data_IF_589811990931
#
_entry.id   IF_589811990931
#
_cell.length_a   1.000
_cell.length_b   1.000
_cell.length_c   1.000
_cell.angle_alpha   90.00
_cell.angle_beta   90.00
_cell.angle_gamma   90.00
#
_symmetry.space_group_name_H-M   'P 1'
#
loop_
_entity.id
_entity.type
_entity.pdbx_description
1 polymer ?
#
# COMPACT_ATOMS: atom_id res chain seq x y z
N UNK A 1 24.14 -44.22 19.53
CA UNK A 1 23.07 -45.31 18.20
C UNK A 1 22.87 -43.59 18.03
N UNK A 2 23.20 -43.75 16.54
CA UNK A 2 23.03 -42.94 16.10
C UNK A 2 22.32 -42.39 14.92
N UNK A 3 21.55 -41.39 14.72
CA UNK A 3 20.39 -40.51 14.34
C UNK A 3 20.72 -39.59 13.73
N UNK A 4 20.94 -39.54 12.58
CA UNK A 4 21.48 -38.52 11.13
C UNK A 4 20.20 -38.02 10.94
N UNK A 5 20.72 -36.66 10.87
CA UNK A 5 19.22 -35.80 10.41
C UNK A 5 19.81 -34.59 9.21
N UNK A 6 19.63 -35.33 8.52
CA UNK A 6 19.70 -34.83 7.09
C UNK A 6 19.39 -33.00 7.03
N UNK A 7 20.76 -32.63 6.13
CA UNK A 7 20.64 -30.89 5.89
C UNK A 7 19.97 -31.34 4.56
N UNK A 8 18.72 -30.63 4.35
CA UNK A 8 17.86 -30.39 3.42
C UNK A 8 18.25 -29.02 2.70
N UNK A 9 19.15 -28.80 1.60
CA UNK A 9 20.08 -27.86 1.13
C UNK A 9 18.51 -26.92 0.13
N UNK A 10 18.67 -25.72 0.46
CA UNK A 10 17.34 -25.01 -0.40
C UNK A 10 18.48 -24.15 -1.18
N UNK A 11 18.52 -25.16 -2.29
CA UNK A 11 19.36 -24.18 -3.56
C UNK A 11 18.69 -22.65 -3.88
N UNK A 12 18.91 -21.25 -3.79
CA UNK A 12 18.50 -20.65 -4.62
C UNK A 12 18.50 -20.68 -6.28
N UNK A 13 17.27 -20.27 -6.72
CA UNK A 13 16.91 -20.24 -8.09
C UNK A 13 17.85 -18.88 -8.51
N UNK A 14 18.45 -18.94 -9.93
CA UNK A 14 19.07 -17.70 -10.19
C UNK A 14 18.11 -17.04 -11.56
N UNK A 15 18.16 -15.26 -11.19
CA UNK A 15 17.27 -14.76 -12.17
C UNK A 15 17.52 -14.89 -13.26
N UNK A 16 16.03 -15.07 -14.21
CA UNK A 16 15.93 -14.97 -15.66
C UNK A 16 16.96 -13.77 -15.96
N UNK A 17 17.61 -13.58 -16.99
CA UNK A 17 17.75 -12.60 -17.78
C UNK A 17 17.32 -12.33 -19.00
N UNK A 18 16.76 -11.12 -18.81
CA UNK A 18 15.95 -11.08 -20.15
C UNK A 18 16.91 -9.93 -21.46
N UNK A 19 17.26 -10.98 -21.86
CA UNK A 19 17.81 -10.23 -23.18
C UNK A 19 17.51 -10.30 -24.57
N UNK A 20 16.87 -10.18 -25.37
CA UNK A 20 16.55 -10.78 -26.69
C UNK A 20 16.09 -9.87 -27.12
N UNK A 21 16.71 -8.72 -27.77
CA UNK A 21 16.42 -7.89 -29.04
C UNK A 21 16.10 -8.32 -30.12
N UNK A 22 14.63 -9.10 -30.43
CA UNK A 22 14.03 -8.37 -31.99
C UNK A 22 14.45 -7.80 -32.96
N UNK A 23 14.53 -7.30 -33.98
CA UNK A 23 15.03 -5.94 -34.79
C UNK A 23 14.01 -6.45 -35.88
N UNK A 24 12.84 -5.53 -36.47
CA UNK A 24 12.12 -6.09 -37.26
C UNK A 24 12.80 -5.89 -38.65
N UNK A 25 12.68 -6.91 -39.59
CA UNK A 25 13.17 -6.78 -40.82
C UNK A 25 11.81 -6.35 -41.86
N UNK A 26 12.10 -4.94 -42.42
CA UNK A 26 11.02 -4.45 -43.20
C UNK A 26 11.65 -5.01 -44.69
N UNK A 27 10.88 -6.24 -45.42
CA UNK A 27 11.78 -6.37 -46.65
C UNK A 27 10.41 -6.17 -47.67
N UNK A 28 10.46 -4.86 -47.99
CA UNK A 28 9.43 -4.06 -49.50
C UNK A 28 10.39 -5.27 -51.00
N UNK A 29 8.99 -5.82 -50.81
CA UNK A 29 9.33 -6.40 -52.71
C UNK A 29 7.65 -5.56 -53.21
N UNK A 30 8.34 -4.68 -54.23
CA UNK A 30 7.95 -4.27 -55.40
C UNK A 30 7.73 -5.85 -56.21
N UNK A 31 6.21 -5.96 -56.40
CA UNK A 31 6.02 -6.52 -57.87
C UNK A 31 4.81 -5.62 -58.85
N UNK A 32 5.57 -5.44 -60.05
CA UNK A 32 4.56 -4.17 -60.64
C UNK A 32 4.53 -5.49 -61.84
N UNK A 33 3.11 -5.57 -62.38
CA UNK A 33 3.56 -6.41 -63.94
C UNK A 33 1.70 -5.88 -64.20
N UNK A 34 2.12 -5.00 -65.13
CA UNK A 34 1.20 -4.90 -66.07
C UNK A 34 0.80 -5.63 -66.84
N UNK A 35 -0.38 -6.15 -67.31
CA UNK A 35 -0.73 -6.19 -68.73
C UNK A 35 -2.29 -6.88 -68.82
N UNK A 36 -2.97 -5.91 -69.37
CA UNK A 36 -4.30 -6.38 -70.53
C UNK A 36 -5.49 -5.93 -70.16
N UNK A 37 -5.56 -4.63 -70.94
CA UNK A 37 -6.67 -4.27 -71.42
C UNK A 37 -7.32 -5.24 -72.57
N UNK A 38 -8.47 -5.57 -72.14
CA UNK A 38 -9.47 -5.66 -73.55
C UNK A 38 -11.21 -5.91 -73.05
N UNK A 39 -11.62 -5.00 -73.35
CA UNK A 39 -13.17 -4.60 -73.77
C UNK A 39 -14.13 -5.49 -74.31
N UNK A 40 -14.87 -6.10 -73.70
CA UNK A 40 -15.94 -6.60 -74.49
C UNK A 40 -17.37 -6.05 -73.78
N UNK A 41 -18.06 -5.41 -74.42
CA UNK A 41 -19.41 -5.00 -74.43
C UNK A 41 -20.21 -6.09 -73.70
N UNK A 42 -20.92 -6.05 -73.28
CA UNK A 42 -22.13 -7.37 -73.11
C UNK A 42 -23.12 -6.48 -72.36
N UNK A 43 -24.53 -6.15 -73.03
CA UNK A 43 -25.73 -5.57 -72.55
C UNK A 43 -26.67 -7.00 -72.06
N UNK A 44 -26.68 -7.10 -70.77
CA UNK A 44 -28.10 -7.56 -70.68
C UNK A 44 -28.56 -6.93 -69.17
N UNK A 45 -29.47 -6.76 -69.29
CA UNK A 45 -30.31 -6.08 -68.00
C UNK A 45 -31.09 -7.18 -67.31
N UNK A 46 -30.80 -7.00 -66.05
CA UNK A 46 -31.00 -8.26 -64.92
C UNK A 46 -31.95 -6.82 -64.03
N UNK A 47 -33.03 -7.58 -63.61
CA UNK A 47 -34.02 -7.12 -62.98
C UNK A 47 -33.50 -6.51 -61.68
N UNK A 48 -33.57 -5.27 -61.26
CA UNK A 48 -33.35 -4.60 -60.03
C UNK A 48 -34.40 -4.93 -58.94
N UNK A 49 -33.51 -5.82 -57.82
CA UNK A 49 -34.28 -6.81 -56.91
C UNK A 49 -34.37 -5.49 -55.84
N UNK A 50 -35.82 -4.96 -55.46
CA UNK A 50 -35.93 -4.22 -54.45
C UNK A 50 -35.14 -4.70 -53.15
N UNK A 51 -34.20 -4.57 -52.61
CA UNK A 51 -33.62 -5.30 -51.38
C UNK A 51 -33.14 -3.81 -50.54
N UNK A 52 -34.47 -2.66 -50.67
CA UNK A 52 -33.44 -1.54 -50.03
C UNK A 52 -34.52 -1.25 -48.71
N UNK A 53 -35.34 -2.34 -48.13
CA UNK A 53 -36.45 -2.09 -46.97
C UNK A 53 -35.38 -2.93 -45.55
N UNK A 54 -34.42 -4.23 -46.04
CA UNK A 54 -34.30 -5.06 -44.85
C UNK A 54 -33.10 -4.33 -44.13
N UNK A 55 -32.17 -3.54 -44.67
CA UNK A 55 -30.96 -3.23 -44.59
C UNK A 55 -31.08 -1.87 -43.30
N UNK A 56 -31.87 -1.41 -43.46
CA UNK A 56 -32.15 -0.29 -42.35
C UNK A 56 -32.39 -0.30 -41.13
N UNK A 57 -33.23 -1.27 -41.20
CA UNK A 57 -33.89 -1.85 -39.85
C UNK A 57 -32.53 -2.44 -38.91
N UNK A 58 -31.24 -3.15 -39.34
CA UNK A 58 -30.84 -4.64 -38.98
C UNK A 58 -29.20 -3.45 -38.17
N UNK A 59 -29.11 -2.40 -39.25
CA UNK A 59 -28.26 -1.32 -39.19
C UNK A 59 -28.50 -0.33 -37.87
N UNK A 60 -29.87 -0.71 -37.81
CA UNK A 60 -30.23 0.62 -36.35
C UNK A 60 -29.80 -0.18 -35.19
N UNK A 61 -30.44 -1.76 -35.54
CA UNK A 61 -29.92 -2.76 -34.07
C UNK A 61 -28.60 -2.55 -33.86
N UNK A 62 -27.74 -2.50 -34.69
CA UNK A 62 -26.16 -3.24 -34.75
C UNK A 62 -25.81 -1.58 -33.81
N UNK A 63 -25.99 -0.41 -34.51
CA UNK A 63 -25.71 1.00 -33.71
C UNK A 63 -26.18 1.31 -32.68
N UNK A 64 -27.18 0.45 -32.11
CA UNK A 64 -28.47 0.62 -30.50
C UNK A 64 -27.09 -0.16 -30.32
N UNK A 65 -26.45 -1.44 -30.80
CA UNK A 65 -26.21 -2.44 -29.51
C UNK A 65 -24.78 -2.03 -29.17
N UNK A 66 -23.89 -1.39 -30.14
CA UNK A 66 -23.05 -0.97 -29.79
C UNK A 66 -22.59 0.30 -28.85
N UNK A 67 -23.71 0.70 -29.18
CA UNK A 67 -23.97 2.25 -27.96
C UNK A 67 -24.19 1.90 -26.80
N UNK A 68 -24.90 0.72 -26.53
CA UNK A 68 -25.42 0.29 -25.31
C UNK A 68 -24.15 -0.21 -24.71
N UNK A 69 -23.36 -1.26 -25.60
CA UNK A 69 -22.25 -1.50 -25.13
C UNK A 69 -20.91 -0.74 -24.63
N UNK A 70 -20.48 0.29 -25.38
CA UNK A 70 -19.81 1.46 -25.20
C UNK A 70 -20.13 1.78 -24.00
N UNK A 71 -21.66 2.28 -23.71
CA UNK A 71 -22.33 2.97 -22.19
C UNK A 71 -21.61 1.99 -20.98
N UNK A 72 -21.76 0.59 -21.26
CA UNK A 72 -22.02 -0.12 -20.23
C UNK A 72 -19.67 -0.28 -19.92
N UNK A 73 -19.04 -0.40 -21.04
CA UNK A 73 -17.92 -0.05 -20.67
C UNK A 73 -17.14 0.83 -20.16
N UNK A 74 -17.65 2.20 -20.49
CA UNK A 74 -17.52 3.42 -19.59
C UNK A 74 -17.73 3.29 -18.57
N UNK A 75 -19.48 2.85 -18.28
CA UNK A 75 -19.66 2.63 -16.76
C UNK A 75 -18.58 2.05 -15.83
N UNK A 76 -18.55 0.74 -16.37
CA UNK A 76 -17.25 0.00 -15.98
C UNK A 76 -16.24 0.55 -15.48
N UNK A 77 -15.53 1.32 -16.49
CA UNK A 77 -14.18 1.67 -16.19
C UNK A 77 -14.01 2.87 -15.74
N UNK A 78 -15.28 3.80 -15.09
CA UNK A 78 -15.32 4.68 -14.41
C UNK A 78 -15.25 3.88 -12.86
N UNK A 79 -16.29 3.15 -12.89
CA UNK A 79 -16.09 2.41 -11.44
C UNK A 79 -15.04 1.76 -11.18
N UNK A 80 -14.48 1.14 -12.08
CA UNK A 80 -13.24 0.67 -11.52
C UNK A 80 -12.12 1.53 -11.42
N UNK A 81 -12.22 2.69 -12.00
CA UNK A 81 -11.08 3.77 -11.12
C UNK A 81 -11.30 4.47 -10.28
N UNK A 82 -12.81 4.79 -10.29
CA UNK A 82 -13.26 4.96 -8.48
C UNK A 82 -12.72 4.10 -7.64
N UNK A 83 -13.16 2.86 -8.00
CA UNK A 83 -12.71 1.44 -7.15
C UNK A 83 -11.01 1.65 -7.01
N UNK A 84 -10.29 2.03 -8.01
CA UNK A 84 -8.92 2.06 -8.03
C UNK A 84 -8.20 3.33 -6.35
N UNK A 85 -8.95 4.49 -7.12
CA UNK A 85 -8.68 5.25 -6.26
C UNK A 85 -8.95 5.36 -4.55
N UNK A 86 -10.17 4.88 -4.35
CA UNK A 86 -10.15 4.39 -3.12
C UNK A 86 -9.33 3.31 -2.61
N UNK A 87 -9.15 2.46 -3.52
CA UNK A 87 -8.18 1.53 -2.59
C UNK A 87 -6.56 2.08 -2.50
N UNK A 88 -5.92 2.91 -3.80
CA UNK A 88 -4.74 3.89 -3.39
C UNK A 88 -4.51 4.69 -2.06
N UNK A 89 -5.88 5.96 -1.82
CA UNK A 89 -6.00 6.35 -0.64
C UNK A 89 -6.17 5.61 0.88
N UNK A 90 -6.71 4.59 0.58
CA UNK A 90 -6.50 3.51 1.84
C UNK A 90 -5.24 3.42 2.25
N UNK A 91 -4.29 2.70 1.39
CA UNK A 91 -3.11 2.79 1.61
C UNK A 91 -2.11 3.92 2.14
N UNK A 92 -2.61 4.62 1.45
CA UNK A 92 -1.63 6.19 1.51
C UNK A 92 -1.66 6.61 3.07
N UNK A 93 -3.05 6.04 3.47
CA UNK A 93 -3.66 6.78 5.14
C UNK A 93 -2.96 5.54 5.98
N UNK A 94 -3.14 4.36 5.21
CA UNK A 94 -2.32 3.24 6.27
C UNK A 94 -0.89 3.41 6.56
N UNK A 95 -0.27 3.88 5.54
CA UNK A 95 1.25 4.33 5.40
C UNK A 95 1.23 4.72 6.77
N UNK A 96 0.77 6.54 6.05
CA UNK A 96 1.11 7.31 7.40
C UNK A 96 0.62 7.34 8.21
N UNK A 97 -0.75 6.31 9.22
CA UNK A 97 -1.06 6.43 10.26
C UNK A 97 0.50 5.31 11.04
N UNK A 98 0.92 4.15 9.80
CA UNK A 98 1.78 3.47 10.73
C UNK A 98 3.24 4.28 10.61
N UNK A 99 3.82 5.09 9.79
CA UNK A 99 4.86 6.03 10.18
C UNK A 99 4.71 7.00 11.57
N UNK A 100 3.16 7.28 11.56
CA UNK A 100 2.97 8.30 12.79
C UNK A 100 3.10 8.04 13.92
N UNK A 101 2.37 6.17 13.96
CA UNK A 101 2.27 5.49 15.25
C UNK A 101 4.32 5.09 15.72
N UNK A 102 4.93 4.61 14.45
CA UNK A 102 6.40 4.57 14.70
C UNK A 102 7.17 5.48 15.29
N UNK A 103 6.70 6.44 14.86
CA UNK A 103 7.67 8.52 15.14
C UNK A 103 6.91 8.54 16.53
N UNK A 104 6.23 8.37 16.83
CA UNK A 104 5.50 8.51 18.18
C UNK A 104 5.56 7.50 19.24
N UNK A 105 5.69 6.09 19.34
CA UNK A 105 6.37 5.50 19.82
C UNK A 105 8.02 5.05 19.92
N UNK A 106 8.32 5.65 19.00
CA UNK A 106 10.00 6.30 19.30
C UNK A 106 10.55 7.33 20.46
N UNK A 107 9.43 8.21 20.32
CA UNK A 107 9.22 8.86 21.20
C UNK A 107 9.40 8.74 22.59
N UNK A 108 8.17 8.10 22.77
CA UNK A 108 8.08 7.31 24.22
C UNK A 108 9.10 6.71 24.88
N UNK A 109 10.24 6.34 24.13
CA UNK A 109 11.26 5.55 24.58
C UNK A 109 12.37 6.45 24.62
N UNK A 110 12.59 7.17 25.14
CA UNK A 110 13.62 8.55 25.73
C UNK A 110 14.71 8.03 25.60
N UNK A 111 15.66 8.47 24.88
CA UNK A 111 17.01 7.08 25.21
C UNK A 111 18.16 7.37 26.93
N UNK A 112 17.76 9.17 27.02
CA UNK A 112 18.50 8.97 28.65
C UNK A 112 17.54 10.68 29.54
N UNK A 113 17.97 10.49 30.42
CA UNK A 113 17.51 11.80 30.89
C UNK A 113 16.92 13.47 30.82
N UNK A 114 18.39 13.24 29.83
CA UNK A 114 18.84 14.67 29.05
C UNK A 114 17.68 14.75 27.66
N UNK A 115 17.54 13.66 27.43
CA UNK A 115 16.68 13.68 26.55
C UNK A 115 14.89 13.47 26.53
N UNK A 116 14.48 13.57 28.01
CA UNK A 116 13.13 13.13 28.03
C UNK A 116 12.51 14.49 28.23
N UNK A 117 12.77 15.59 28.07
CA UNK A 117 12.16 16.64 27.65
C UNK A 117 11.69 16.99 26.44
N UNK A 118 12.34 16.40 25.51
CA UNK A 118 12.53 16.77 24.38
C UNK A 118 11.32 15.71 23.62
N UNK A 119 11.36 14.21 24.63
CA UNK A 119 10.65 13.29 24.12
C UNK A 119 9.05 13.39 24.41
N UNK A 120 9.00 14.03 25.79
CA UNK A 120 7.94 14.58 26.24
C UNK A 120 7.15 15.82 25.46
N UNK A 121 7.62 16.58 24.73
CA UNK A 121 7.31 17.72 23.93
C UNK A 121 6.86 16.39 22.33
N UNK A 122 7.52 15.80 21.78
CA UNK A 122 7.32 15.01 20.90
C UNK A 122 6.15 14.08 21.01
N UNK A 123 5.62 13.46 22.32
CA UNK A 123 4.36 13.00 22.44
C UNK A 123 3.44 13.51 22.89
N UNK A 124 3.36 15.20 23.13
CA UNK A 124 2.23 15.66 23.15
C UNK A 124 1.70 16.13 21.03
N UNK A 125 2.98 16.42 20.81
CA UNK A 125 2.38 17.13 19.82
C UNK A 125 2.46 15.94 18.56
N UNK A 126 2.37 14.13 18.99
CA UNK A 126 2.10 13.18 17.82
C UNK A 126 0.83 12.87 19.00
N UNK A 127 0.29 12.77 20.07
CA UNK A 127 -1.18 12.86 20.50
C UNK A 127 -2.18 13.20 20.56
N UNK A 128 -3.37 12.81 20.73
CA UNK A 128 -4.85 13.68 21.05
C UNK A 128 -4.92 14.48 22.57
N UNK A 129 -5.57 15.89 22.47
CA UNK A 129 -5.14 16.09 24.34
C UNK A 129 -5.40 15.53 24.93
N UNK A 130 -6.85 14.13 25.26
CA UNK A 130 -6.60 13.24 25.81
C UNK A 130 -5.49 12.26 26.26
N UNK A 131 -4.90 11.69 25.32
CA UNK A 131 -4.01 11.30 25.53
C UNK A 131 -2.69 11.88 26.15
N UNK A 132 -2.18 12.87 25.20
CA UNK A 132 -1.51 13.93 26.21
C UNK A 132 -1.42 14.47 27.54
N UNK A 133 -2.98 14.65 28.09
CA UNK A 133 -2.76 14.83 29.15
C UNK A 133 -2.30 13.60 30.64
N UNK A 134 -3.12 12.53 29.99
CA UNK A 134 -2.57 11.58 30.47
C UNK A 134 -1.09 11.18 30.75
N UNK A 135 -0.53 11.16 29.65
CA UNK A 135 0.91 11.16 29.06
C UNK A 135 1.41 12.16 30.05
N UNK A 136 1.33 13.28 30.04
CA UNK A 136 2.13 14.28 31.13
C UNK A 136 1.71 14.01 32.47
N UNK A 137 0.88 13.54 33.06
CA UNK A 137 0.68 13.16 34.55
C UNK A 137 1.75 11.73 34.91
N UNK A 138 1.79 10.86 33.77
CA UNK A 138 3.41 9.82 33.90
C UNK A 138 4.50 10.15 33.76
N UNK A 139 4.55 11.20 33.30
CA UNK A 139 5.97 11.91 32.27
C UNK A 139 6.79 12.17 34.16
N UNK A 140 6.20 12.99 34.81
CA UNK A 140 6.74 13.46 36.11
C UNK A 140 7.08 12.47 36.97
N UNK A 141 6.41 11.08 36.96
CA UNK A 141 6.71 9.94 37.71
C UNK A 141 8.04 9.64 37.07
N UNK A 142 8.31 9.03 35.32
CA UNK A 142 8.80 8.59 34.89
C UNK A 142 10.16 9.44 34.85
N UNK A 143 10.68 10.22 35.16
CA UNK A 143 11.38 11.14 34.99
C UNK A 143 12.37 10.97 36.07
N UNK A 144 11.65 11.03 36.96
CA UNK A 144 12.08 11.07 38.59
C UNK A 144 13.05 9.32 38.76
N UNK A 145 11.72 8.18 38.10
CA UNK A 145 12.48 7.29 38.04
C UNK A 145 14.03 6.97 37.26
N UNK A 146 13.82 7.06 35.95
CA UNK A 146 14.76 7.86 35.14
C UNK A 146 16.28 8.11 35.67
N UNK A 147 16.10 9.15 36.53
CA UNK A 147 17.23 9.52 36.91
C UNK A 147 17.92 8.68 38.44
N UNK A 148 16.82 8.20 38.98
CA UNK A 148 17.35 7.68 39.56
C UNK A 148 18.26 6.84 39.90
N UNK A 149 17.93 5.56 38.99
CA UNK A 149 18.37 4.35 38.09
C UNK A 149 19.47 5.01 37.30
N UNK A 150 20.13 5.77 36.84
CA UNK A 150 20.39 6.42 35.42
C UNK A 150 20.02 5.49 34.26
N UNK A 151 19.03 5.65 34.13
CA UNK A 151 18.76 4.59 33.07
C UNK A 151 19.56 4.93 31.61
N UNK A 152 19.35 4.58 30.75
CA UNK A 152 19.29 4.11 29.42
C UNK A 152 18.85 3.17 28.57
N UNK A 153 18.11 4.03 27.22
CA UNK A 153 17.21 3.35 26.86
C UNK A 153 17.76 3.42 25.47
N UNK A 154 17.72 2.07 24.52
CA UNK A 154 17.96 1.88 23.19
C UNK A 154 16.88 1.25 22.48
N UNK A 155 16.39 1.75 21.33
CA UNK A 155 15.86 0.86 20.14
C UNK A 155 16.39 -0.10 19.71
N UNK A 156 16.15 -1.44 19.82
CA UNK A 156 17.02 -2.45 19.36
C UNK A 156 16.29 -2.73 17.80
N UNK A 157 14.70 -2.61 17.66
CA UNK A 157 13.87 -3.05 16.40
C UNK A 157 12.60 -2.38 16.89
N UNK A 158 11.84 -2.05 15.91
CA UNK A 158 10.69 -1.39 16.18
C UNK A 158 10.28 -1.60 14.56
N UNK A 159 8.66 -2.48 14.31
CA UNK A 159 7.92 -2.87 13.69
C UNK A 159 6.33 -2.33 13.70
N UNK A 160 5.80 -1.96 12.82
CA UNK A 160 4.66 -1.65 13.15
C UNK A 160 3.97 -2.26 11.31
N UNK A 161 2.72 -2.34 11.97
CA UNK A 161 1.62 -2.95 10.53
C UNK A 161 0.20 -2.59 11.25
N UNK A 162 -0.33 -1.66 9.97
CA UNK A 162 -2.20 -1.73 10.40
C UNK A 162 -3.00 -2.92 11.00
N UNK A 163 -3.03 -3.13 11.87
CA UNK A 163 -4.07 -4.29 12.11
C UNK A 163 -5.75 -4.18 11.76
N UNK A 164 -6.14 -2.95 11.74
CA UNK A 164 -7.55 -2.82 11.58
C UNK A 164 -7.94 -1.11 11.29
N UNK A 165 -8.78 -0.72 10.32
CA UNK A 165 -9.69 0.52 10.19
C UNK A 165 -10.54 0.04 10.92
N UNK A 166 -11.07 1.29 11.28
CA UNK A 166 -12.41 1.48 12.05
C UNK A 166 -13.37 2.51 11.51
N UNK A 167 -14.47 2.45 11.65
CA UNK A 167 -15.46 3.09 10.42
C UNK A 167 -15.51 4.83 11.32
N UNK A 168 -14.79 4.78 12.47
CA UNK A 168 -14.74 6.32 12.73
C UNK A 168 -13.38 6.96 12.07
N UNK A 169 -12.75 5.91 10.94
CA UNK A 169 -11.42 6.58 10.27
C UNK A 169 -10.27 6.43 11.13
N UNK A 170 -10.48 5.98 12.16
CA UNK A 170 -9.00 5.40 12.98
C UNK A 170 -8.64 4.37 12.29
N UNK A 171 -7.08 4.13 12.72
CA UNK A 171 -6.02 3.01 12.25
C UNK A 171 -5.42 2.55 13.69
N UNK A 172 -6.27 1.13 13.95
CA UNK A 172 -5.10 0.52 14.71
C UNK A 172 -4.01 0.27 14.35
N UNK A 173 -3.10 0.17 14.83
CA UNK A 173 -1.61 0.20 14.63
C UNK A 173 -0.83 -1.24 15.24
N UNK A 174 -0.21 -2.27 15.18
CA UNK A 174 0.16 -3.37 16.28
C UNK A 174 1.52 -2.88 15.97
N UNK A 175 2.16 -2.40 17.13
CA UNK A 175 3.73 -2.46 17.38
C UNK A 175 4.53 -3.26 17.95
N UNK A 176 5.60 -4.21 17.39
CA UNK A 176 6.21 -4.97 18.25
C UNK A 176 7.65 -3.93 17.95
N UNK A 177 7.74 -3.62 20.07
CA UNK A 177 9.65 -2.95 19.43
C UNK A 177 10.25 -4.07 20.37
N UNK A 178 11.77 -3.98 20.13
CA UNK A 178 12.53 -4.18 21.22
C UNK A 178 13.27 -3.15 21.71
N UNK A 179 13.79 -2.86 23.25
CA UNK A 179 14.81 -1.88 23.32
C UNK A 179 15.87 -2.91 24.40
N UNK A 180 17.05 -2.08 24.65
CA UNK A 180 18.05 -2.55 25.57
C UNK A 180 17.82 -1.58 26.05
N UNK A 181 17.93 -2.20 27.53
CA UNK A 181 17.64 -0.58 28.76
C UNK A 181 19.53 -1.21 29.81
N UNK A 182 20.07 -0.11 29.65
CA UNK A 182 20.79 -0.21 30.38
C UNK A 182 20.54 1.00 32.07
N UNK A 183 20.80 0.23 33.32
CA UNK A 183 21.35 1.18 34.12
C UNK A 183 22.36 0.50 35.26
N UNK A 184 22.73 1.73 36.81
CA UNK A 184 23.63 1.22 37.18
C UNK A 184 23.90 -0.03 38.07
N UNK A 185 22.80 -1.07 37.85
CA UNK A 185 22.85 -2.29 38.38
C UNK A 185 23.08 -3.51 37.40
N UNK A 186 22.60 -3.04 35.86
CA UNK A 186 22.12 -3.74 35.12
C UNK A 186 22.93 -3.34 33.52
N UNK A 187 23.20 -4.18 33.03
CA UNK A 187 23.73 -3.63 31.51
C UNK A 187 22.83 -4.75 30.08
N UNK A 188 22.61 -4.05 29.10
CA UNK A 188 21.69 -4.65 27.60
C UNK A 188 21.04 -5.36 27.92
N UNK A 189 20.19 -5.37 29.16
CA UNK A 189 18.65 -6.41 29.34
C UNK A 189 17.77 -5.78 28.11
N UNK A 190 17.38 -6.51 27.05
CA UNK A 190 16.62 -6.67 26.28
C UNK A 190 14.92 -6.98 26.62
N UNK A 191 14.12 -5.85 26.68
CA UNK A 191 13.05 -5.87 26.62
C UNK A 191 11.90 -5.88 25.76
N UNK A 192 11.25 -6.81 25.44
CA UNK A 192 10.43 -6.85 23.99
C UNK A 192 8.52 -6.54 24.46
N UNK A 193 8.05 -5.70 23.41
CA UNK A 193 6.50 -5.20 23.98
C UNK A 193 6.09 -5.46 22.41
N UNK A 194 4.69 -5.91 22.58
CA UNK A 194 3.71 -5.30 21.55
C UNK A 194 2.96 -4.63 22.32
N UNK A 195 2.74 -3.55 21.66
CA UNK A 195 1.21 -2.53 22.04
C UNK A 195 0.40 -2.47 20.26
N UNK A 196 -0.82 -2.04 20.92
CA UNK A 196 -1.77 -1.44 20.20
C UNK A 196 -1.98 -0.30 19.81
N UNK A 197 -1.38 0.35 19.10
CA UNK A 197 -1.84 1.72 19.32
C UNK A 197 -2.94 2.73 17.96
N UNK A 198 -4.26 2.64 18.78
CA UNK A 198 -5.43 3.60 18.09
C UNK A 198 -5.04 4.87 17.85
N UNK A 199 -4.35 5.24 16.14
CA UNK A 199 -4.14 6.32 15.35
C UNK A 199 -5.31 6.81 14.65
N UNK A 200 -5.60 7.88 15.16
CA UNK A 200 -6.84 8.68 14.98
C UNK A 200 -6.04 10.36 14.10
N UNK A 201 -7.45 10.30 12.84
CA UNK A 201 -7.06 11.27 11.97
C UNK A 201 -7.46 12.71 12.50
N UNK A 202 -6.66 13.74 12.68
CA UNK A 202 -6.48 14.92 13.72
C UNK A 202 -6.08 16.28 12.13
N UNK A 203 -6.75 16.97 11.74
CA UNK A 203 -6.26 18.74 11.23
C UNK A 203 -5.21 17.76 10.09
N UNK A 204 -5.54 16.55 9.19
CA UNK A 204 -4.56 15.61 8.76
C UNK A 204 -3.68 14.90 8.34
N UNK A 205 -2.98 14.81 10.04
CA UNK A 205 -2.24 13.95 10.58
C UNK A 205 -2.94 12.62 11.62
N UNK A 206 -2.45 11.95 11.41
CA UNK A 206 -2.82 10.68 12.34
C UNK A 206 -1.49 10.81 13.54
N UNK A 207 -2.68 11.01 14.69
CA UNK A 207 -2.49 11.16 16.70
C UNK A 207 -2.72 10.22 17.24
N UNK A 208 -2.12 9.40 17.79
CA UNK A 208 -1.83 8.93 18.80
C UNK A 208 -3.01 8.94 20.26
N UNK A 209 -4.30 8.15 20.05
CA UNK A 209 -5.54 8.06 20.74
C UNK A 209 -4.94 7.35 22.01
N UNK A 210 -4.66 6.29 21.88
CA UNK A 210 -4.55 4.99 23.16
C UNK A 210 -3.96 4.21 22.73
N UNK A 211 -3.04 4.08 23.59
CA UNK A 211 -1.74 2.44 23.59
C UNK A 211 -2.32 1.63 24.52
N UNK A 212 -2.15 0.41 23.91
CA UNK A 212 -2.68 -1.17 24.80
C UNK A 212 -1.25 -2.03 24.82
N UNK A 213 -0.83 -2.61 25.72
CA UNK A 213 -0.36 -3.66 25.46
C UNK A 213 -1.53 -4.43 25.14
N UNK A 214 -0.52 -5.55 24.03
CA UNK A 214 -1.18 -6.76 24.11
C UNK A 214 -0.21 -7.80 24.43
N UNK A 215 -0.92 -8.06 25.52
CA UNK A 215 -0.78 -10.12 26.08
C UNK A 215 -1.06 -10.92 25.13
N UNK A 216 -0.12 -12.17 25.55
CA UNK A 216 -0.30 -13.30 24.48
C UNK A 216 -1.74 -13.95 25.33
#
# INVERSE_FOLDING_TARGET
MEGDAGSGRLTPTPPLTADETVEPHAELSDHVDDAGITALAGSDAAPAADSRLATGRWFTGIIAGIAVAALLLTAAGVLALLGHRRGAAAVSEEAAAVAAAKECITATQAPDVKAMADSQRKIVECSTDSYSAQANLYGGLLMDAYQTVNAQVKIADLRAAAEKHNPDGSIDVLVATRVAMSNSQQQDQELSYRLRVRMVPVDGKFKIDNIEPVSK
#
